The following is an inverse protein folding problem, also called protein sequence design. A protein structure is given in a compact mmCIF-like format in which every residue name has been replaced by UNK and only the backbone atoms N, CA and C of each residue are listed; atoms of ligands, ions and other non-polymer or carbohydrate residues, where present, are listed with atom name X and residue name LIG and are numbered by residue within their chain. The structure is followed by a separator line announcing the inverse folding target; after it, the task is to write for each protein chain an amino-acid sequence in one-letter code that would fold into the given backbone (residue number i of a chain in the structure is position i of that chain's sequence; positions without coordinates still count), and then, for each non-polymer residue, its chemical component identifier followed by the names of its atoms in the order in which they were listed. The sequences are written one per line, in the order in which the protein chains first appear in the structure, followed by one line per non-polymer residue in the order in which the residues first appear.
data_IF_621206614038
#
_entry.id   IF_621206614038
#
_cell.length_a   1.000
_cell.length_b   1.000
_cell.length_c   1.000
_cell.angle_alpha   90.00
_cell.angle_beta   90.00
_cell.angle_gamma   90.00
#
_symmetry.space_group_name_H-M   'P 1'
#
loop_
_entity.id
_entity.type
_entity.pdbx_description
1 polymer ?
#
# COMPACT_ATOMS: atom_id res chain seq x y z
N UNK A 1 -4.54 -4.46 4.55
CA UNK A 1 -3.58 -4.41 3.32
C UNK A 1 -4.30 -2.82 3.01
N UNK A 2 -3.50 -1.80 2.23
CA UNK A 2 -3.77 -0.40 2.05
C UNK A 2 -3.20 -0.67 0.88
N UNK A 3 -3.91 -0.32 -0.43
CA UNK A 3 -4.14 -0.59 -1.60
C UNK A 3 -4.92 0.95 -2.64
N UNK A 4 -4.30 0.87 -3.88
CA UNK A 4 -4.86 2.15 -4.32
C UNK A 4 -3.82 2.50 -5.42
N UNK A 5 -4.07 3.83 -6.13
CA UNK A 5 -2.89 4.14 -6.95
C UNK A 5 -2.10 5.34 -6.34
N UNK A 6 -0.59 5.31 -7.06
CA UNK A 6 0.74 6.15 -6.58
C UNK A 6 -0.17 7.46 -6.26
N UNK A 7 0.36 7.85 -4.89
CA UNK A 7 0.39 9.46 -4.09
C UNK A 7 -1.06 9.69 -3.86
N UNK A 8 -1.83 8.55 -3.60
CA UNK A 8 -3.71 8.97 -2.85
C UNK A 8 -3.51 8.68 -1.48
N UNK A 9 -1.85 8.19 -0.63
CA UNK A 9 -1.60 8.64 0.98
C UNK A 9 -2.08 7.33 1.85
N UNK A 10 -1.27 6.20 0.63
CA UNK A 10 -1.56 4.78 1.61
C UNK A 10 -0.39 5.26 2.62
N UNK A 11 0.47 5.44 2.64
CA UNK A 11 1.86 5.79 3.50
C UNK A 11 1.18 6.81 4.78
N UNK A 12 0.86 7.62 4.28
CA UNK A 12 0.18 8.56 5.25
C UNK A 12 -0.55 8.18 6.29
N UNK A 13 -1.57 7.56 5.32
CA UNK A 13 -2.53 6.94 6.53
C UNK A 13 -2.08 5.53 7.06
N UNK A 14 -1.07 4.90 6.32
CA UNK A 14 -0.68 3.47 7.05
C UNK A 14 0.58 4.03 8.26
N UNK A 15 1.06 5.21 8.25
CA UNK A 15 1.35 5.88 9.86
C UNK A 15 0.26 6.39 10.51
N UNK A 16 -0.70 6.42 10.43
CA UNK A 16 -1.80 7.42 11.16
C UNK A 16 -2.63 5.67 11.59
N UNK A 17 -2.32 4.92 11.49
CA UNK A 17 -2.82 3.60 11.46
C UNK A 17 -2.14 2.74 12.43
N UNK A 18 -0.52 2.87 12.26
CA UNK A 18 0.23 2.06 13.48
C UNK A 18 0.24 2.86 14.35
N UNK A 19 0.45 4.51 14.41
CA UNK A 19 -0.21 4.82 15.53
C UNK A 19 -0.83 4.64 16.35
N UNK A 20 -2.08 4.33 15.82
CA UNK A 20 -3.55 3.54 16.62
C UNK A 20 -3.73 2.37 17.10
N UNK A 21 -3.16 1.59 16.54
CA UNK A 21 -3.46 0.03 16.33
C UNK A 21 -1.63 -0.78 17.25
N UNK A 22 -0.71 0.12 17.16
CA UNK A 22 0.51 -0.37 16.93
C UNK A 22 1.04 -1.70 16.19
N UNK A 23 0.43 -2.06 14.95
CA UNK A 23 0.47 -2.65 14.03
C UNK A 23 2.08 -2.00 13.43
N UNK A 24 2.57 -3.01 12.73
CA UNK A 24 3.83 -2.09 12.20
C UNK A 24 3.55 -1.93 10.64
N UNK A 25 3.86 -0.80 9.76
CA UNK A 25 4.10 -0.54 8.85
C UNK A 25 5.08 -1.30 7.97
N UNK A 26 4.80 -2.00 7.03
CA UNK A 26 5.46 -2.29 5.46
C UNK A 26 4.81 -1.62 4.49
N UNK A 27 5.51 -0.49 4.22
CA UNK A 27 5.19 0.27 3.04
C UNK A 27 6.07 -0.22 1.54
N UNK A 28 5.38 -0.26 0.52
CA UNK A 28 5.70 -0.72 -0.59
C UNK A 28 7.68 -0.56 -0.73
N UNK A 29 7.86 0.49 -0.62
CA UNK A 29 9.65 1.37 -1.21
C UNK A 29 10.52 0.67 0.04
N UNK A 30 10.17 -0.25 0.87
CA UNK A 30 11.12 -0.41 1.31
C UNK A 30 11.73 -1.70 0.49
N UNK A 31 11.10 -2.70 -0.13
CA UNK A 31 12.11 -3.60 -0.82
C UNK A 31 12.52 -3.23 -1.73
N UNK A 32 11.68 -1.91 -2.93
CA UNK A 32 12.11 -1.40 -4.25
C UNK A 32 13.19 -0.41 -3.71
N UNK A 33 13.21 0.04 -2.55
CA UNK A 33 14.31 1.22 -2.50
C UNK A 33 15.65 0.43 -2.52
N UNK A 34 15.45 -0.44 -1.68
CA UNK A 34 16.67 -1.35 -1.10
C UNK A 34 17.07 -2.36 -2.68
N UNK A 35 16.31 -2.56 -3.33
CA UNK A 35 16.37 -3.36 -4.63
C UNK A 35 17.09 -2.54 -5.91
N UNK A 36 16.42 -1.36 -5.36
CA UNK A 36 17.06 -0.32 -6.46
C UNK A 36 18.75 0.61 -6.29
N UNK A 37 19.19 -0.01 -4.81
CA UNK A 37 20.60 0.38 -5.36
C UNK A 37 21.67 -0.29 -5.85
N UNK A 38 21.13 -1.97 -6.30
CA UNK A 38 21.59 -2.24 -6.88
C UNK A 38 21.86 -3.45 -8.59
N UNK A 39 20.04 -2.97 -8.54
CA UNK A 39 19.30 -3.03 -10.44
C UNK A 39 18.78 -2.25 -10.69
N UNK A 40 18.78 -1.79 -11.67
CA UNK A 40 17.71 -0.74 -12.58
C UNK A 40 16.32 -1.29 -12.40
N UNK A 41 15.37 -0.48 -11.96
CA UNK A 41 14.05 -0.09 -12.34
C UNK A 41 13.48 -1.76 -13.47
N UNK A 42 12.73 -2.37 -13.21
CA UNK A 42 12.20 -3.27 -13.53
C UNK A 42 12.65 -4.63 -14.13
N UNK A 43 14.15 -4.27 -14.09
CA UNK A 43 15.03 -5.47 -14.49
C UNK A 43 15.10 -7.19 -13.63
N UNK A 44 14.95 -8.02 -14.60
CA UNK A 44 14.66 -9.27 -13.60
C UNK A 44 15.27 -9.41 -12.61
N UNK A 45 16.47 -9.32 -11.84
CA UNK A 45 17.15 -9.26 -11.06
C UNK A 45 16.59 -8.36 -9.72
N UNK A 46 16.02 -7.20 -10.21
CA UNK A 46 15.25 -6.63 -9.93
C UNK A 46 13.77 -6.55 -8.98
N UNK A 47 12.95 -7.48 -9.83
CA UNK A 47 11.76 -7.98 -9.95
C UNK A 47 11.84 -8.70 -8.82
N UNK A 48 12.94 -10.09 -9.34
CA UNK A 48 12.82 -11.19 -8.23
C UNK A 48 13.37 -10.82 -6.84
N UNK A 49 14.32 -10.22 -6.87
CA UNK A 49 14.47 -9.33 -5.65
C UNK A 49 13.58 -8.57 -4.55
N UNK A 50 12.59 -7.84 -5.45
CA UNK A 50 11.30 -6.86 -4.35
C UNK A 50 10.29 -7.99 -3.90
N UNK A 51 10.68 -8.95 -5.09
CA UNK A 51 9.38 -10.00 -4.48
C UNK A 51 9.59 -10.96 -3.58
N UNK A 52 11.43 -11.53 -3.52
CA UNK A 52 11.66 -12.31 -2.51
C UNK A 52 11.39 -11.69 -1.37
N UNK A 53 12.10 -10.28 -1.01
CA UNK A 53 11.81 -9.48 0.38
C UNK A 53 10.62 -9.26 0.83
N UNK A 54 9.58 -9.40 -0.11
CA UNK A 54 8.66 -9.01 0.21
C UNK A 54 7.71 -10.23 1.29
N UNK A 55 7.79 -11.59 -0.02
CA UNK A 55 7.68 -12.46 0.93
C UNK A 55 8.11 -13.43 2.05
N UNK A 56 9.53 -12.87 1.64
CA UNK A 56 9.98 -13.43 3.54
C UNK A 56 9.17 -12.11 4.48
N UNK A 57 9.23 -10.84 4.39
CA UNK A 57 8.99 -10.36 5.65
C UNK A 57 7.26 -10.57 6.17
N UNK A 58 6.30 -11.04 5.22
CA UNK A 58 5.78 -11.32 4.87
C UNK A 58 5.27 -12.61 5.83
N UNK A 59 6.08 -13.85 5.36
CA UNK A 59 5.98 -15.37 6.38
C UNK A 59 6.56 -14.73 7.71
N UNK A 60 7.66 -13.89 7.74
CA UNK A 60 8.48 -13.94 9.14
C UNK A 60 7.36 -12.89 9.99
N UNK A 61 6.38 -12.33 9.93
CA UNK A 61 5.61 -11.58 10.56
C UNK A 61 4.30 -12.56 10.51
N UNK A 62 3.73 -13.44 9.49
CA UNK A 62 3.00 -14.70 10.10
C UNK A 62 3.38 -15.24 10.96
N UNK A 63 4.54 -15.73 10.96
CA UNK A 63 5.09 -16.97 12.52
C UNK A 63 5.63 -16.05 13.48
N UNK A 64 5.29 -15.09 13.63
CA UNK A 64 5.81 -14.11 14.89
C UNK A 64 4.79 -13.61 15.90
N UNK A 65 5.07 -13.42 16.85
CA UNK A 65 4.06 -12.91 17.85
C UNK A 65 3.58 -11.40 17.78
N UNK A 66 3.67 -10.68 16.64
CA UNK A 66 3.82 -9.27 16.33
C UNK A 66 1.69 -9.15 16.12
N UNK A 67 0.98 -8.22 16.24
CA UNK A 67 -0.21 -8.62 16.60
C UNK A 67 -0.90 -8.36 14.85
N UNK A 68 0.51 -8.05 14.05
CA UNK A 68 -0.05 -7.60 12.56
C UNK A 68 0.65 -6.83 11.66
N UNK A 69 0.35 -6.86 10.73
CA UNK A 69 0.96 -5.74 9.82
C UNK A 69 -0.08 -4.78 8.78
N UNK A 70 0.45 -3.56 8.60
CA UNK A 70 -0.12 -2.88 7.57
C UNK A 70 0.69 -2.72 6.53
N UNK A 71 0.63 -3.13 4.95
CA UNK A 71 1.24 -3.30 4.15
C UNK A 71 0.34 -2.54 2.70
N UNK A 72 1.41 -1.60 2.07
CA UNK A 72 1.09 -1.04 1.10
C UNK A 72 0.85 -1.60 -0.14
N UNK A 73 0.17 -0.96 -1.32
CA UNK A 73 0.44 -1.94 -2.31
C UNK A 73 -0.09 -0.85 -3.44
N UNK A 74 0.99 -0.51 -4.69
CA UNK A 74 -0.24 -0.14 -5.82
C UNK A 74 -0.85 -1.47 -6.31
N UNK A 75 -1.68 -1.46 -6.91
CA UNK A 75 -2.77 -2.52 -6.72
C UNK A 75 -3.24 -2.50 -8.12
N UNK A 76 -2.66 -3.34 -9.28
CA UNK A 76 -3.02 -2.92 -10.72
C UNK A 76 -4.47 -4.02 -10.84
N UNK A 77 -5.95 -3.29 -10.74
CA UNK A 77 -7.19 -4.34 -10.65
C UNK A 77 -7.41 -5.14 -12.35
N UNK A 78 -6.24 -4.53 -13.10
CA UNK A 78 -6.75 -5.25 -14.49
C UNK A 78 -5.37 -6.03 -15.12
N UNK A 79 -4.50 -6.51 -14.35
CA UNK A 79 -3.16 -7.52 -14.02
C UNK A 79 -3.57 -8.97 -13.10
N UNK A 80 -3.62 -9.89 -13.85
CA UNK A 80 -4.18 -11.08 -13.42
C UNK A 80 -2.66 -11.77 -12.32
N UNK A 81 -1.49 -10.98 -12.47
CA UNK A 81 -0.41 -11.44 -11.59
C UNK A 81 -0.53 -10.53 -10.58
N UNK A 82 -0.99 -9.35 -10.49
CA UNK A 82 -0.88 -8.31 -9.23
C UNK A 82 -2.28 -9.07 -8.35
N UNK A 83 -3.37 -9.18 -8.86
CA UNK A 83 -4.50 -10.31 -8.37
C UNK A 83 -3.75 -11.52 -7.79
N UNK A 84 -3.45 -12.54 -8.47
CA UNK A 84 -2.26 -14.07 -7.98
C UNK A 84 -1.83 -13.05 -6.32
N UNK A 85 -0.54 -12.68 -7.13
CA UNK A 85 0.25 -11.80 -6.09
C UNK A 85 -0.07 -11.46 -4.51
N UNK A 86 -1.38 -10.35 -4.43
CA UNK A 86 -2.17 -9.93 -3.57
C UNK A 86 -3.27 -11.17 -2.94
N UNK A 87 -3.42 -11.89 -3.67
CA UNK A 87 -4.27 -13.31 -3.14
C UNK A 87 -3.00 -14.14 -2.19
N UNK A 88 -2.14 -14.37 -3.27
CA UNK A 88 -0.97 -15.24 -2.20
C UNK A 88 -0.27 -14.23 -0.62
N UNK A 89 -0.28 -13.60 -1.06
CA UNK A 89 0.21 -12.76 0.36
C UNK A 89 -0.81 -12.49 1.21
N UNK A 90 -1.93 -12.37 1.16
CA UNK A 90 -3.16 -12.56 1.85
C UNK A 90 -3.28 -13.51 2.52
N UNK A 91 -3.14 -14.54 1.98
CA UNK A 91 -3.49 -16.22 2.51
C UNK A 91 -2.23 -16.90 3.13
N UNK A 92 -0.63 -15.85 3.13
CA UNK A 92 -0.19 -16.45 4.17
C UNK A 92 -0.53 -16.34 5.61
N UNK A 93 -1.08 -14.66 5.71
CA UNK A 93 -1.96 -14.76 6.94
C UNK A 93 -3.13 -15.17 7.45
N UNK A 94 -3.94 -15.93 6.64
CA UNK A 94 -5.43 -16.60 6.46
C UNK A 94 -5.08 -17.99 6.76
N UNK A 95 -4.09 -18.77 6.12
CA UNK A 95 -3.90 -19.98 6.30
C UNK A 95 -3.54 -19.78 7.93
N UNK A 96 -2.85 -19.72 8.73
CA UNK A 96 -2.84 -19.94 10.54
C UNK A 96 -3.98 -19.36 11.14
N UNK A 97 -4.96 -18.77 9.99
CA UNK A 97 -6.46 -18.32 11.34
C UNK A 97 -6.42 -16.75 11.38
N UNK A 98 -5.11 -15.86 10.81
CA UNK A 98 -5.00 -14.33 10.74
C UNK A 98 -6.32 -13.96 10.00
N UNK A 99 -6.70 -12.44 10.29
CA UNK A 99 -7.87 -11.73 9.58
C UNK A 99 -6.56 -10.92 8.68
N UNK A 100 -7.03 -10.98 7.25
CA UNK A 100 -6.84 -9.95 5.88
C UNK A 100 -7.76 -9.25 5.64
N UNK A 101 -7.47 -8.15 6.13
CA UNK A 101 -8.77 -6.81 5.56
C UNK A 101 -8.16 -5.76 4.13
N UNK A 102 -8.95 -5.11 3.73
CA UNK A 102 -8.37 -4.67 3.07
C UNK A 102 -8.86 -2.91 2.57
N UNK A 103 -8.19 -1.86 2.81
CA UNK A 103 -8.68 -0.62 2.47
C UNK A 103 -7.92 0.41 1.04
N UNK A 104 -9.13 0.36 0.25
CA UNK A 104 -8.79 0.69 -0.86
C UNK A 104 -8.87 2.37 -1.41
N UNK A 105 -7.78 3.09 -1.47
CA UNK A 105 -7.92 4.57 -1.07
C UNK A 105 -8.22 4.98 -2.24
N UNK A 106 -9.09 6.00 -2.79
CA UNK A 106 -9.29 6.67 -4.05
C UNK A 106 -8.63 8.27 -3.34
N UNK A 107 -8.21 8.87 -4.70
CA UNK A 107 -8.29 10.43 -4.92
C UNK A 107 -8.35 10.84 -6.24
N UNK A 108 -8.85 11.94 -6.73
CA UNK A 108 -8.42 12.53 -8.15
C UNK A 108 -7.08 12.99 -8.64
N UNK A 109 -6.84 12.42 -9.90
CA UNK A 109 -5.88 12.43 -9.91
C UNK A 109 -5.35 13.79 -9.59
N UNK A 110 -5.58 15.25 -10.07
CA UNK A 110 -5.16 16.16 -9.58
C UNK A 110 -4.61 16.48 -8.39
N UNK A 111 -5.49 16.33 -7.26
CA UNK A 111 -4.64 15.69 -5.99
C UNK A 111 -3.62 15.04 -5.22
N UNK A 112 -3.76 13.76 -6.36
CA UNK A 112 -2.62 13.11 -6.49
C UNK A 112 -1.06 13.29 -6.77
N UNK A 113 -1.26 14.19 -8.30
CA UNK A 113 -0.38 15.06 -8.53
C UNK A 113 0.34 16.20 -7.66
N UNK A 114 -0.48 16.59 -7.00
CA UNK A 114 -0.28 17.47 -6.03
C UNK A 114 0.59 17.50 -4.50
N UNK A 115 0.25 15.74 -4.17
CA UNK A 115 0.69 15.07 -3.24
C UNK A 115 1.63 14.74 -3.39
N UNK A 116 2.25 14.26 -4.68
CA UNK A 116 3.62 13.85 -5.47
C UNK A 116 4.50 14.62 -5.55
N UNK A 117 4.15 16.24 -5.22
CA UNK A 117 5.60 17.41 -4.92
C UNK A 117 5.87 17.31 -3.51
N UNK A 118 5.05 16.70 -2.50
CA UNK A 118 5.37 17.31 -1.08
C UNK A 118 6.63 16.96 -0.34
N UNK A 119 6.81 17.52 0.38
CA UNK A 119 8.17 17.43 1.40
C UNK A 119 8.13 15.74 1.64
N UNK A 120 7.13 16.09 2.63
CA UNK A 120 7.42 14.19 3.23
C UNK A 120 7.18 13.07 2.61
N UNK A 121 6.61 13.13 1.02
CA UNK A 121 6.86 12.15 0.14
C UNK A 121 7.84 11.85 -0.50
N UNK A 122 8.75 13.26 -0.66
CA UNK A 122 10.22 13.36 -0.99
C UNK A 122 10.96 13.08 0.02
N UNK A 123 11.25 12.81 1.15
CA UNK A 123 11.68 12.69 2.33
C UNK A 123 11.84 11.18 2.74
N UNK A 124 10.35 10.65 2.57
CA UNK A 124 10.31 8.86 2.68
C UNK A 124 10.82 7.99 1.11
N UNK A 125 11.29 9.11 0.09
CA UNK A 125 10.99 8.61 -1.20
C UNK A 125 12.19 9.17 -1.94
N UNK A 126 13.61 9.13 -1.12
CA UNK A 126 15.15 10.10 -1.58
C UNK A 126 15.12 9.71 -3.39
N UNK A 127 14.68 8.46 -3.58
CA UNK A 127 14.69 8.16 -5.41
C UNK A 127 13.84 8.68 -6.21
N UNK A 128 12.64 9.72 -5.53
CA UNK A 128 11.91 10.35 -6.04
C UNK A 128 11.81 11.64 -6.32
N UNK A 129 13.15 12.03 -5.91
CA UNK A 129 13.36 13.83 -5.97
C UNK A 129 13.20 14.55 -7.11
N UNK A 130 13.34 13.86 -8.76
CA UNK A 130 12.93 14.07 -9.83
C UNK A 130 11.31 14.21 -10.23
N UNK A 131 11.36 15.56 -9.67
CA UNK A 131 9.84 15.62 -9.32
C UNK A 131 9.31 15.73 -10.82
N UNK A 132 9.66 16.05 -12.13
CA UNK A 132 9.34 15.31 -13.43
C UNK A 132 8.90 14.47 -13.85
N UNK A 133 10.29 13.69 -13.58
CA UNK A 133 10.26 11.83 -13.96
C UNK A 133 9.13 11.38 -13.27
N UNK A 134 8.83 11.67 -11.86
CA UNK A 134 8.19 11.07 -10.88
C UNK A 134 6.21 11.29 -11.52
N UNK A 135 6.47 12.69 -11.86
CA UNK A 135 4.95 13.09 -12.58
C UNK A 135 4.08 12.45 -13.86
N UNK A 136 5.32 11.79 -14.53
CA UNK A 136 5.34 11.27 -15.62
C UNK A 136 4.79 9.98 -15.57
N UNK A 137 5.62 9.34 -14.96
CA UNK A 137 5.62 7.57 -13.93
C UNK A 137 4.30 7.45 -13.39
N UNK A 138 3.48 9.07 -12.74
CA UNK A 138 2.38 8.49 -11.97
C UNK A 138 1.16 8.95 -13.29
N UNK A 139 1.51 9.78 -14.44
CA UNK A 139 0.61 9.58 -15.66
C UNK A 139 0.47 8.33 -16.39
N UNK A 140 1.77 8.16 -16.35
CA UNK A 140 2.00 6.86 -17.54
C UNK A 140 1.49 5.11 -16.77
N UNK A 141 1.20 5.51 -15.28
CA UNK A 141 1.15 4.33 -14.60
C UNK A 141 -0.52 4.44 -14.87
N UNK A 142 -1.48 5.64 -14.33
CA UNK A 142 -2.27 6.04 -14.69
C UNK A 142 -3.27 5.39 -16.46
N UNK A 143 -2.61 5.97 -16.79
CA UNK A 143 -2.72 5.52 -18.76
C UNK A 143 -2.81 3.94 -18.63
N UNK A 144 -1.92 3.42 -18.12
CA UNK A 144 -1.67 2.01 -18.38
C UNK A 144 -2.48 0.81 -17.77
N UNK A 145 -2.81 1.16 -16.20
CA UNK A 145 -3.66 0.44 -15.61
C UNK A 145 -4.89 0.97 -14.64
N UNK A 146 -5.98 -0.15 -14.21
CA UNK A 146 -6.84 0.34 -13.27
C UNK A 146 -6.72 0.23 -12.00
N UNK A 147 -6.22 1.41 -11.47
CA UNK A 147 -5.83 0.92 -9.78
C UNK A 147 -6.69 1.50 -9.31
N UNK A 148 -7.81 1.55 -9.39
CA UNK A 148 -9.01 1.36 -8.23
C UNK A 148 -10.15 0.59 -9.09
N UNK A 149 -10.82 -0.16 -7.67
CA UNK A 149 -11.98 -1.42 -8.36
C UNK A 149 -12.98 -1.12 -8.99
N UNK A 150 -13.37 0.18 -8.80
CA UNK A 150 -14.96 0.54 -9.38
C UNK A 150 -16.11 0.15 -8.74
N UNK A 151 -15.86 -0.11 -7.62
CA UNK A 151 -16.84 -0.63 -6.26
C UNK A 151 -16.84 -2.09 -6.56
N UNK A 152 -16.28 -3.07 -7.62
CA UNK A 152 -15.96 -4.48 -7.76
C UNK A 152 -16.43 -5.27 -6.04
N UNK A 153 -15.46 -4.39 -5.56
CA UNK A 153 -15.43 -5.34 -4.18
C UNK A 153 -16.35 -4.72 -3.11
N UNK A 154 -17.29 -3.60 -3.13
CA UNK A 154 -17.91 -3.06 -2.28
C UNK A 154 -18.83 -3.79 -1.62
N UNK A 155 -18.91 -5.18 -1.70
CA UNK A 155 -20.40 -5.79 -1.03
C UNK A 155 -19.54 -7.22 -0.32
N UNK A 156 -17.95 -7.16 -0.07
CA UNK A 156 -17.38 -7.90 0.22
C UNK A 156 -16.97 -7.30 1.78
N UNK A 157 -17.34 -7.77 2.98
CA UNK A 157 -17.03 -7.79 4.59
C UNK A 157 -15.44 -7.24 4.60
N UNK A 158 -14.81 -7.68 4.14
CA UNK A 158 -12.81 -7.32 4.28
C UNK A 158 -12.54 -6.65 3.16
N UNK A 159 -13.57 -5.70 2.71
CA UNK A 159 -13.23 -4.66 1.36
C UNK A 159 -13.55 -3.26 1.99
N UNK A 160 -13.00 -2.67 2.34
CA UNK A 160 -13.60 -0.81 2.22
C UNK A 160 -12.85 0.47 1.48
N UNK A 161 -13.86 0.59 0.58
CA UNK A 161 -13.21 1.87 -0.63
C UNK A 161 -13.61 3.48 0.33
N UNK A 162 -12.68 4.26 -0.20
CA UNK A 162 -12.04 5.28 0.75
C UNK A 162 -12.04 6.26 -0.31
N UNK A 163 -13.18 7.78 -0.54
CA UNK A 163 -12.53 8.54 -1.31
C UNK A 163 -11.67 9.51 -0.11
N UNK A 164 -10.52 9.63 -0.67
CA UNK A 164 -9.44 10.88 0.44
C UNK A 164 -9.10 12.09 -0.60
N UNK A 165 -9.73 12.87 -1.89
CA UNK A 165 -9.41 13.42 -1.90
C UNK A 165 -9.20 15.30 -1.23
N UNK A 166 -10.63 14.97 -0.59
CA UNK A 166 -10.45 16.43 0.80
C UNK A 166 -10.43 15.75 2.07
N UNK A 167 -10.11 14.60 2.62
CA UNK A 167 -10.00 13.20 3.52
C UNK A 167 -8.57 13.65 4.57
N UNK A 168 -8.50 14.03 5.24
CA UNK A 168 -6.85 13.92 6.36
C UNK A 168 -6.28 12.75 6.31
N UNK A 169 -5.44 12.20 6.57
CA UNK A 169 -4.95 10.99 6.58
C UNK A 169 -5.60 9.88 8.32
N UNK A 170 -5.59 10.97 9.25
CA UNK A 170 -6.17 10.73 10.95
C UNK A 170 -7.81 10.39 9.95
N UNK A 171 -8.06 10.87 9.71
CA UNK A 171 -9.72 10.64 9.27
C UNK A 171 -10.04 9.45 8.69
N UNK A 172 -9.15 9.20 7.45
CA UNK A 172 -9.25 7.89 6.72
C UNK A 172 -8.92 6.68 7.40
N UNK A 173 -7.63 7.15 8.60
CA UNK A 173 -7.07 5.80 9.33
C UNK A 173 -8.57 5.48 10.40
N UNK A 174 -8.97 6.42 11.08
CA UNK A 174 -10.13 6.32 11.96
C UNK A 174 -11.25 5.62 11.20
N UNK A 175 -12.13 5.80 9.96
CA UNK A 175 -12.44 5.00 9.58
C UNK A 175 -12.35 3.81 8.91
N UNK A 176 -11.09 3.49 8.87
CA UNK A 176 -10.66 2.10 8.41
C UNK A 176 -10.40 1.13 9.89
N UNK A 177 -9.99 1.80 10.74
CA UNK A 177 -9.80 1.12 12.27
C UNK A 177 -11.75 0.71 12.90
N UNK A 178 -12.42 2.08 12.91
CA UNK A 178 -14.09 1.46 13.00
C UNK A 178 -14.60 0.34 12.40
N UNK A 179 -14.02 0.54 10.89
CA UNK A 179 -14.86 -0.01 9.86
C UNK A 179 -14.41 -1.39 10.10
N UNK A 180 -13.27 -2.19 10.39
CA UNK A 180 -12.84 -3.61 10.26
C UNK A 180 -12.60 -3.84 11.92
N UNK A 181 -13.02 -2.89 12.72
CA UNK A 181 -12.98 -3.07 14.45
C UNK A 181 -11.58 -3.69 14.89
N UNK A 182 -10.57 -2.85 14.52
CA UNK A 182 -9.30 -2.91 14.67
C UNK A 182 -8.71 -2.74 16.08
N UNK A 183 -7.49 -3.69 16.67
CA UNK A 183 -7.55 -3.27 18.25
C UNK A 183 -6.79 -1.71 18.23
N UNK A 184 -7.32 -1.11 19.32
CA UNK A 184 -6.18 -0.21 19.07
C UNK A 184 -4.92 -0.23 20.30
N UNK A 185 -4.07 0.29 20.22
CA UNK A 185 -2.90 0.34 20.90
C UNK A 185 -3.33 1.24 22.29
N UNK A 186 -3.11 0.12 23.58
CA UNK A 186 -3.00 0.66 24.57
C UNK A 186 -1.81 1.93 24.87
N UNK A 187 -2.43 2.79 25.24
CA UNK A 187 -1.92 3.78 25.61
C UNK A 187 -1.26 3.80 27.25
#
# INVERSE_FOLDING_TARGET
MLVGPPAVGKMTVGHALAERTGLRLFHNHHAIDLALRFFPFGSAPFQRRVGEFRQRILEEVAASDLPGLIFTYVFAFDDARDAAAVEAWAEIFRAPGGRVVFAELEATQAERLRRNETEFRLSEKPFMRDLAASRERLLEIDATYRLNSGGRFDDRPDWLRLETTAMRAEDAAERILVHFDLPRAFR
#
